data_IF_440476069700
#
_entry.id   IF_440476069700
#
_cell.length_a   1.000
_cell.length_b   1.000
_cell.length_c   1.000
_cell.angle_alpha   90.00
_cell.angle_beta   90.00
_cell.angle_gamma   90.00
#
_symmetry.space_group_name_H-M   'P 1'
#
loop_
_entity.id
_entity.type
_entity.pdbx_description
1 polymer ?
#
# COMPACT_ATOMS: atom_id res chain seq x y z
N UNK A 1 -41.56 -1.89 2.92
CA UNK A 1 -40.81 -0.51 3.44
C UNK A 1 -39.48 -0.47 2.60
N UNK A 2 -39.28 -0.74 1.14
CA UNK A 2 -38.37 -1.00 0.11
C UNK A 2 -37.63 0.01 0.08
N UNK A 3 -36.42 -0.24 0.45
CA UNK A 3 -35.15 0.71 -0.22
C UNK A 3 -35.08 0.60 -1.65
N UNK A 4 -35.26 1.58 -2.56
CA UNK A 4 -34.98 2.07 -3.66
C UNK A 4 -32.69 1.57 -4.13
N UNK A 5 -32.94 0.74 -4.76
CA UNK A 5 -31.39 0.81 -5.18
C UNK A 5 -31.21 2.01 -5.86
N UNK A 6 -30.30 2.30 -6.12
CA UNK A 6 -29.44 3.35 -7.44
C UNK A 6 -29.67 2.42 -8.38
N UNK A 7 -29.64 3.25 -10.09
CA UNK A 7 -29.70 2.87 -11.20
C UNK A 7 -28.66 3.56 -11.94
N UNK A 8 -28.34 2.52 -12.83
CA UNK A 8 -27.92 3.22 -14.19
C UNK A 8 -28.40 3.94 -15.05
N UNK A 9 -28.75 5.21 -15.49
CA UNK A 9 -29.63 5.83 -16.89
C UNK A 9 -28.67 4.95 -18.02
N UNK A 10 -29.18 5.28 -19.30
CA UNK A 10 -28.83 4.96 -20.43
C UNK A 10 -27.87 5.83 -20.68
N UNK A 11 -27.42 6.65 -20.30
CA UNK A 11 -26.04 7.20 -20.77
C UNK A 11 -25.04 6.31 -19.55
N UNK A 12 -25.21 5.75 -18.70
CA UNK A 12 -24.19 4.86 -17.91
C UNK A 12 -24.01 5.92 -16.82
N UNK A 13 -24.42 7.05 -16.37
CA UNK A 13 -24.95 7.87 -15.04
C UNK A 13 -25.67 7.35 -13.60
N UNK A 14 -25.07 6.99 -12.67
CA UNK A 14 -25.37 7.06 -11.55
C UNK A 14 -26.93 7.61 -10.85
N UNK A 15 -27.79 7.05 -10.91
CA UNK A 15 -29.14 7.72 -10.36
C UNK A 15 -29.17 7.36 -8.91
N UNK A 16 -29.13 8.08 -8.21
CA UNK A 16 -29.49 8.29 -6.36
C UNK A 16 -30.97 8.31 -6.25
N UNK A 17 -31.72 7.82 -5.20
CA UNK A 17 -32.60 8.41 -5.01
C UNK A 17 -32.26 9.58 -4.23
N UNK A 18 -33.62 10.46 -4.43
CA UNK A 18 -33.67 12.05 -3.88
C UNK A 18 -33.74 12.15 -2.51
N UNK A 19 -34.37 10.93 -1.56
CA UNK A 19 -34.37 10.62 -0.41
C UNK A 19 -33.35 10.18 0.27
N UNK A 20 -32.49 9.86 -0.05
CA UNK A 20 -31.11 9.31 0.76
C UNK A 20 -30.42 10.70 0.49
N UNK A 21 -29.31 10.45 1.70
CA UNK A 21 -28.54 11.92 1.59
C UNK A 21 -27.95 12.82 0.31
N UNK A 22 -27.75 13.76 0.74
CA UNK A 22 -27.42 14.88 -0.26
C UNK A 22 -26.42 14.97 -0.58
N UNK A 23 -25.94 15.00 -2.26
CA UNK A 23 -25.00 14.80 -2.57
C UNK A 23 -23.42 15.26 -1.93
N UNK A 24 -23.25 16.58 -1.80
CA UNK A 24 -22.46 17.18 -0.52
C UNK A 24 -22.00 16.09 0.53
N UNK A 25 -22.87 14.93 1.00
CA UNK A 25 -22.49 13.97 2.07
C UNK A 25 -21.28 13.30 1.61
N UNK A 26 -21.95 12.23 0.44
CA UNK A 26 -21.30 11.82 -0.72
C UNK A 26 -19.68 12.15 -0.78
N UNK A 27 -19.18 13.42 -0.91
CA UNK A 27 -17.88 14.40 -1.61
C UNK A 27 -17.09 14.50 -0.07
N UNK A 28 -18.30 14.82 0.68
CA UNK A 28 -17.62 15.39 2.23
C UNK A 28 -16.59 13.70 2.86
N UNK A 29 -17.66 12.77 3.01
CA UNK A 29 -17.08 11.47 3.26
C UNK A 29 -15.51 10.81 2.10
N UNK A 30 -15.92 10.98 1.20
CA UNK A 30 -14.93 11.18 0.46
C UNK A 30 -13.48 11.80 0.15
N UNK A 31 -13.48 12.94 0.64
CA UNK A 31 -12.54 13.80 0.73
C UNK A 31 -11.81 13.53 2.75
N UNK A 32 -13.11 13.09 3.52
CA UNK A 32 -12.42 12.89 4.82
C UNK A 32 -11.84 11.54 5.17
N UNK A 33 -12.28 10.85 4.10
CA UNK A 33 -11.49 9.60 4.48
C UNK A 33 -9.98 9.50 3.46
N UNK A 34 -9.75 10.07 2.13
CA UNK A 34 -8.52 10.35 1.58
C UNK A 34 -7.87 11.23 2.62
N UNK A 35 -8.61 12.23 3.14
CA UNK A 35 -7.39 12.71 4.14
C UNK A 35 -6.95 12.40 4.99
N UNK A 36 -7.50 11.46 5.88
CA UNK A 36 -7.60 11.07 7.05
C UNK A 36 -6.49 9.56 7.31
N UNK A 37 -6.18 9.30 5.78
CA UNK A 37 -6.23 7.82 5.16
C UNK A 37 -4.42 7.94 4.99
N UNK A 38 -4.21 9.07 4.32
CA UNK A 38 -3.19 9.60 3.44
C UNK A 38 -2.30 10.61 4.47
N UNK A 39 -3.07 10.84 5.84
CA UNK A 39 -2.24 11.66 7.11
C UNK A 39 -1.79 10.45 7.90
N UNK A 40 -2.46 9.00 7.88
CA UNK A 40 -2.23 7.83 8.11
C UNK A 40 -0.83 7.29 7.80
N UNK A 41 -0.75 7.21 6.81
CA UNK A 41 0.35 7.09 5.64
C UNK A 41 1.90 7.80 6.00
N UNK A 42 1.34 9.01 6.15
CA UNK A 42 2.61 9.76 6.13
C UNK A 42 2.68 10.09 7.22
N UNK A 43 2.16 9.84 8.29
CA UNK A 43 2.50 9.74 9.81
C UNK A 43 3.67 8.25 9.66
N UNK A 44 3.03 7.33 9.26
CA UNK A 44 4.09 5.85 9.49
C UNK A 44 4.90 6.21 8.71
N UNK A 45 5.14 7.25 7.73
CA UNK A 45 6.08 7.08 6.91
C UNK A 45 7.30 7.87 7.71
N UNK A 46 6.99 8.70 7.99
CA UNK A 46 8.03 9.79 9.35
C UNK A 46 8.29 9.05 10.16
N UNK A 47 7.63 8.41 11.26
CA UNK A 47 7.64 7.80 12.49
C UNK A 47 8.54 6.67 12.54
N UNK A 48 8.42 5.79 11.31
CA UNK A 48 8.93 4.59 10.94
C UNK A 48 10.81 4.69 10.67
N UNK A 49 10.77 5.66 10.09
CA UNK A 49 11.94 6.04 9.53
C UNK A 49 12.84 7.26 10.65
N UNK A 50 12.01 7.52 11.34
CA UNK A 50 12.66 8.36 12.62
C UNK A 50 13.18 7.23 13.82
N UNK A 51 12.29 6.66 14.02
CA UNK A 51 12.08 5.60 15.18
C UNK A 51 12.04 4.40 15.15
N UNK A 52 12.31 4.30 13.69
CA UNK A 52 12.45 2.37 13.35
C UNK A 52 11.93 1.46 14.23
N UNK A 53 12.08 0.17 14.60
CA UNK A 53 10.55 -0.28 15.29
C UNK A 53 10.08 0.11 16.91
N UNK A 54 10.62 1.28 16.90
CA UNK A 54 9.60 2.05 18.23
C UNK A 54 9.06 3.31 17.94
N UNK A 55 8.79 2.89 16.27
CA UNK A 55 7.34 4.08 15.85
C UNK A 55 6.36 3.87 16.63
N UNK A 56 5.92 2.84 17.10
CA UNK A 56 4.42 2.31 17.73
C UNK A 56 4.46 2.85 19.35
N UNK A 57 5.53 3.22 20.05
CA UNK A 57 5.65 3.13 21.10
C UNK A 57 5.47 5.14 21.41
N UNK A 58 5.79 5.62 20.11
CA UNK A 58 5.48 6.94 20.32
C UNK A 58 4.24 7.84 21.37
N UNK A 59 4.35 8.43 21.73
CA UNK A 59 3.59 8.73 23.12
C UNK A 59 2.78 10.13 22.71
N UNK A 60 1.91 10.50 22.83
CA UNK A 60 1.37 11.24 23.25
C UNK A 60 0.19 11.66 23.91
N UNK A 61 -0.18 13.46 24.49
CA UNK A 61 -1.43 13.37 25.17
C UNK A 61 -2.69 13.48 24.54
N UNK A 62 -3.57 13.15 24.90
CA UNK A 62 -5.40 13.30 24.13
C UNK A 62 -5.64 14.24 24.91
N UNK A 63 -5.59 16.00 24.31
CA UNK A 63 -6.00 16.94 25.14
C UNK A 63 -5.19 17.17 26.57
N UNK A 64 -5.82 17.23 28.24
CA UNK A 64 -5.25 17.45 29.10
C UNK A 64 -5.18 16.31 29.96
N UNK A 65 -5.20 14.73 29.14
CA UNK A 65 -5.22 13.62 29.13
C UNK A 65 -3.75 13.18 29.69
N UNK A 66 -3.84 11.74 29.87
CA UNK A 66 -2.81 10.85 30.48
C UNK A 66 -2.21 10.66 29.20
N UNK A 67 -0.66 10.40 29.04
CA UNK A 67 -0.09 10.40 28.00
C UNK A 67 -0.46 8.98 27.58
N UNK A 68 -0.29 8.88 26.58
CA UNK A 68 -1.08 7.28 26.03
C UNK A 68 0.03 6.97 24.07
N UNK A 69 0.88 5.99 23.88
CA UNK A 69 1.07 5.10 22.49
C UNK A 69 0.26 5.58 21.75
N UNK A 70 0.73 5.13 20.32
CA UNK A 70 -0.12 4.78 19.41
C UNK A 70 -0.31 2.73 19.26
N UNK A 71 0.93 2.44 20.33
CA UNK A 71 0.47 0.79 20.39
C UNK A 71 -0.81 0.82 21.58
N UNK A 72 -0.97 1.38 22.25
CA UNK A 72 -1.53 1.61 23.66
C UNK A 72 -3.21 1.71 22.84
N UNK A 73 -3.24 2.82 22.14
CA UNK A 73 -4.38 3.37 21.75
C UNK A 73 -5.03 2.20 20.92
N UNK A 74 -4.03 1.51 20.00
CA UNK A 74 -4.35 0.24 18.59
C UNK A 74 -5.15 -1.06 19.85
N UNK A 75 -4.12 -1.13 20.94
CA UNK A 75 -4.47 -2.26 21.55
C UNK A 75 -5.71 -2.45 22.43
N UNK A 76 -5.94 -1.28 23.10
CA UNK A 76 -7.26 -1.03 23.51
C UNK A 76 -8.45 -0.88 22.52
N UNK A 77 -8.10 -0.45 21.27
CA UNK A 77 -9.56 -0.65 20.63
C UNK A 77 -9.44 -1.60 20.00
N UNK A 78 -8.87 -2.40 19.49
CA UNK A 78 -8.64 -4.01 19.00
C UNK A 78 -9.54 -4.65 20.03
N UNK A 79 -8.89 -4.64 21.43
CA UNK A 79 -9.32 -5.62 22.59
C UNK A 79 -10.88 -5.43 22.57
N UNK A 80 -11.52 -4.08 22.35
CA UNK A 80 -12.93 -3.35 22.27
C UNK A 80 -13.25 -3.82 21.10
N UNK A 81 -13.54 -4.32 19.88
CA UNK A 81 -13.73 -4.57 19.13
C UNK A 81 -13.94 -5.99 18.96
N UNK A 82 -13.29 -6.67 19.21
CA UNK A 82 -12.84 -8.25 19.85
C UNK A 82 -14.16 -8.63 20.84
N UNK A 83 -14.27 -7.97 21.67
CA UNK A 83 -15.41 -8.14 22.50
C UNK A 83 -16.72 -7.28 22.14
N UNK A 84 -16.65 -6.84 21.04
CA UNK A 84 -17.95 -5.99 20.88
C UNK A 84 -18.91 -7.14 19.40
N UNK A 85 -18.16 -7.74 18.86
CA UNK A 85 -17.62 -9.06 18.39
C UNK A 85 -18.52 -8.75 16.36
N UNK A 86 -19.34 -7.47 16.30
CA UNK A 86 -19.93 -7.34 15.14
C UNK A 86 -19.59 -5.81 14.66
N UNK A 87 -19.04 -5.37 13.48
CA UNK A 87 -19.07 -3.98 13.07
C UNK A 87 -17.35 -3.63 12.53
N UNK A 88 -16.96 -4.25 11.89
CA UNK A 88 -15.36 -3.83 11.14
C UNK A 88 -14.97 -4.86 10.37
N UNK A 89 -14.17 -4.60 9.53
CA UNK A 89 -12.33 -6.02 9.05
C UNK A 89 -11.42 -5.51 9.93
N UNK A 90 -11.16 -7.06 10.43
CA UNK A 90 -9.99 -7.26 11.30
C UNK A 90 -9.28 -6.52 10.76
N UNK A 91 -8.43 -5.33 11.15
CA UNK A 91 -7.23 -4.51 11.00
C UNK A 91 -6.40 -4.31 12.54
N UNK A 92 -5.13 -5.26 11.91
CA UNK A 92 -4.06 -4.88 13.60
C UNK A 92 -3.37 -3.89 13.56
N UNK A 93 -3.55 -2.88 12.02
CA UNK A 93 -2.18 -1.98 11.96
C UNK A 93 -2.69 -1.09 12.87
N UNK A 94 -1.20 -0.49 13.92
CA UNK A 94 -1.92 0.61 14.88
C UNK A 94 -2.93 1.62 14.50
N UNK A 95 -1.95 2.12 13.28
CA UNK A 95 -2.65 3.74 12.23
C UNK A 95 -3.78 4.00 12.35
N UNK A 96 -4.44 2.30 12.16
CA UNK A 96 -5.82 2.55 11.74
C UNK A 96 -6.41 2.60 12.42
N UNK A 97 -6.52 2.27 13.61
CA UNK A 97 -6.63 2.49 15.29
C UNK A 97 -6.69 4.14 15.70
N UNK A 98 -6.16 4.62 14.93
CA UNK A 98 -5.69 6.22 15.50
C UNK A 98 -6.79 7.06 15.07
N UNK A 99 -7.55 8.01 15.77
CA UNK A 99 -8.39 9.36 15.16
C UNK A 99 -7.91 10.10 14.19
N UNK A 100 -8.45 11.29 13.25
CA UNK A 100 -8.39 12.21 12.70
C UNK A 100 -7.75 13.32 14.14
N UNK A 101 -8.35 13.61 14.85
CA UNK A 101 -7.62 14.12 16.42
C UNK A 101 -6.41 13.70 16.85
N UNK A 102 -6.70 12.56 17.29
CA UNK A 102 -4.91 11.87 17.73
C UNK A 102 -4.30 11.94 16.39
N UNK A 103 -4.19 11.74 15.50
CA UNK A 103 -3.24 11.65 14.77
C UNK A 103 -2.67 13.47 14.85
N UNK A 104 -3.69 14.36 14.53
CA UNK A 104 -3.47 15.70 14.92
C UNK A 104 -2.31 16.18 16.05
N UNK A 105 -2.92 15.75 17.18
CA UNK A 105 -2.09 15.94 18.14
C UNK A 105 -0.84 15.33 18.30
N UNK A 106 -0.70 14.16 17.62
CA UNK A 106 0.48 13.41 17.72
C UNK A 106 1.81 14.33 16.50
N UNK A 107 1.18 14.51 15.56
CA UNK A 107 1.92 15.57 14.69
C UNK A 107 2.15 16.64 15.46
N UNK A 108 1.46 17.08 16.02
CA UNK A 108 1.72 18.50 16.86
C UNK A 108 2.55 18.80 17.73
N UNK A 109 2.39 17.48 18.33
CA UNK A 109 2.98 16.81 19.92
C UNK A 109 5.03 17.50 20.07
N UNK A 110 5.20 18.59 20.47
CA UNK A 110 6.79 19.40 21.04
C UNK A 110 7.92 18.34 20.70
N UNK A 111 7.76 16.72 21.07
CA UNK A 111 8.50 15.75 21.01
C UNK A 111 8.69 15.09 19.77
N UNK A 112 7.50 15.55 18.45
CA UNK A 112 7.63 14.99 17.12
C UNK A 112 7.25 16.27 15.81
N UNK A 113 7.28 17.00 16.79
CA UNK A 113 6.83 18.36 15.55
C UNK A 113 8.39 19.22 14.73
N UNK A 114 9.49 18.67 15.50
CA UNK A 114 10.65 18.82 14.34
C UNK A 114 10.50 17.75 13.20
N UNK A 115 10.12 16.85 13.24
CA UNK A 115 10.21 16.29 12.54
C UNK A 115 9.08 16.05 11.37
N UNK A 116 7.98 16.62 11.71
CA UNK A 116 6.90 16.86 10.64
C UNK A 116 7.18 18.74 10.23
N UNK A 117 7.59 19.23 10.71
CA UNK A 117 7.44 21.09 10.64
C UNK A 117 7.55 21.10 9.12
N UNK A 118 8.80 20.56 8.60
CA UNK A 118 9.40 20.75 7.45
C UNK A 118 8.31 20.22 6.14
N UNK A 119 7.43 19.53 6.27
CA UNK A 119 6.07 19.15 5.48
C UNK A 119 4.93 20.18 5.57
N UNK A 120 4.74 20.77 6.47
CA UNK A 120 4.11 21.71 6.64
C UNK A 120 4.05 23.66 6.34
N UNK A 121 3.77 24.33 5.64
CA UNK A 121 3.58 25.86 4.73
C UNK A 121 2.72 26.41 6.25
N UNK A 122 3.59 26.12 7.56
CA UNK A 122 2.35 26.80 8.37
C UNK A 122 3.44 26.67 9.95
N UNK A 123 2.91 27.68 10.91
CA UNK A 123 3.39 27.36 12.05
C UNK A 123 2.31 26.02 13.15
N UNK A 124 3.01 25.58 14.26
CA UNK A 124 2.06 24.47 14.49
C UNK A 124 0.88 25.04 14.91
N UNK A 125 0.63 26.05 15.41
CA UNK A 125 -0.53 26.50 16.15
C UNK A 125 -1.63 26.56 14.61
N UNK A 126 -1.31 27.12 13.79
CA UNK A 126 -2.01 27.27 12.03
C UNK A 126 -2.35 25.62 12.01
N UNK A 127 -1.41 25.47 11.41
CA UNK A 127 -1.79 23.26 11.11
C UNK A 127 -2.76 23.35 12.09
N UNK A 128 -2.32 22.98 13.22
CA UNK A 128 -3.18 22.39 14.43
C UNK A 128 -4.49 22.85 13.91
N UNK A 129 -4.80 23.92 14.57
CA UNK A 129 -6.73 24.95 13.87
C UNK A 129 -6.97 24.04 12.42
N UNK A 130 -6.35 24.32 11.68
CA UNK A 130 -6.30 23.79 10.08
C UNK A 130 -6.64 22.47 9.90
N UNK A 131 -6.31 21.55 10.67
CA UNK A 131 -6.88 19.92 11.01
C UNK A 131 -7.76 19.82 11.89
N UNK A 132 -7.69 20.94 12.66
CA UNK A 132 -9.26 20.65 14.27
C UNK A 132 -10.36 21.05 13.20
N UNK A 133 -9.96 21.99 12.28
CA UNK A 133 -11.49 22.22 11.54
C UNK A 133 -11.96 21.26 10.78
N UNK A 134 -11.36 20.65 10.03
CA UNK A 134 -11.22 19.24 9.46
C UNK A 134 -12.47 18.53 9.64
N UNK A 135 -11.06 18.10 11.59
CA UNK A 135 -12.03 17.03 11.96
C UNK A 135 -13.23 17.56 12.80
N UNK A 136 -13.63 18.60 13.38
CA UNK A 136 -15.23 19.21 13.53
C UNK A 136 -15.98 18.49 12.52
N UNK A 137 -16.24 18.56 11.36
CA UNK A 137 -16.92 18.43 9.93
C UNK A 137 -16.99 16.89 10.24
N UNK A 138 -16.19 16.50 10.32
CA UNK A 138 -15.21 14.65 10.56
C UNK A 138 -16.61 14.08 11.43
N UNK A 139 -16.39 14.65 12.68
CA UNK A 139 -17.10 14.87 13.98
C UNK A 139 -18.48 15.14 13.64
N UNK A 140 -19.21 16.14 13.41
CA UNK A 140 -20.68 16.41 12.59
C UNK A 140 -21.06 14.88 11.96
N UNK A 141 -20.45 14.33 10.92
CA UNK A 141 -20.82 13.58 10.16
C UNK A 141 -21.01 12.34 10.68
N UNK A 142 -20.08 11.85 11.92
CA UNK A 142 -19.66 10.65 12.78
C UNK A 142 -21.24 10.88 13.68
N UNK A 143 -21.82 11.90 14.07
CA UNK A 143 -22.95 11.81 15.38
C UNK A 143 -23.76 12.21 14.20
N UNK A 144 -24.16 12.06 12.50
CA UNK A 144 -25.50 12.21 11.95
C UNK A 144 -25.95 13.90 12.21
N UNK A 145 -25.08 14.88 12.49
CA UNK A 145 -25.47 15.88 12.34
C UNK A 145 -25.02 16.61 10.71
N UNK A 146 -26.33 17.77 10.90
CA UNK A 146 -26.46 18.10 9.49
C UNK A 146 -25.20 19.26 9.20
N UNK A 147 -24.78 18.77 8.13
CA UNK A 147 -23.43 19.81 7.09
C UNK A 147 -23.87 20.27 5.75
N UNK A 148 -23.54 21.55 5.91
CA UNK A 148 -24.15 22.43 4.57
C UNK A 148 -22.64 22.42 3.39
N UNK A 149 -22.79 23.03 2.45
CA UNK A 149 -22.17 23.07 1.23
C UNK A 149 -20.70 23.90 1.58
N UNK A 150 -20.97 24.87 2.49
CA UNK A 150 -19.74 25.71 3.12
C UNK A 150 -18.78 24.63 3.80
N UNK A 151 -18.98 23.93 4.50
CA UNK A 151 -18.05 23.25 5.20
C UNK A 151 -17.64 22.31 4.25
N UNK A 152 -17.91 21.82 3.39
CA UNK A 152 -17.46 21.22 1.84
C UNK A 152 -16.33 21.63 1.95
N UNK A 153 -16.32 23.16 1.31
CA UNK A 153 -15.43 23.81 0.64
C UNK A 153 -14.09 24.82 1.85
N UNK A 154 -14.90 24.70 3.21
CA UNK A 154 -13.68 24.60 4.45
C UNK A 154 -12.80 22.76 4.20
N UNK A 155 -13.27 22.51 3.92
CA UNK A 155 -12.66 21.02 4.27
C UNK A 155 -11.60 21.15 3.04
N UNK A 156 -12.33 21.08 1.73
CA UNK A 156 -11.12 21.77 0.66
C UNK A 156 -9.96 22.34 0.95
N UNK A 157 -10.24 23.77 1.34
CA UNK A 157 -9.53 24.71 1.48
C UNK A 157 -8.34 24.48 2.41
N UNK A 158 -8.79 24.05 3.67
CA UNK A 158 -8.15 23.36 4.83
C UNK A 158 -6.82 22.07 4.52
N UNK A 159 -7.58 21.19 3.65
CA UNK A 159 -6.93 20.05 2.66
C UNK A 159 -5.80 20.78 2.38
N UNK A 160 -6.30 21.69 1.29
CA UNK A 160 -4.86 21.97 0.36
C UNK A 160 -3.78 23.18 1.16
N UNK A 161 -4.53 23.90 1.95
CA UNK A 161 -3.53 24.38 2.73
C UNK A 161 -2.63 23.72 3.81
N UNK A 162 -2.76 22.39 4.33
CA UNK A 162 -2.16 21.73 4.69
C UNK A 162 -1.59 20.44 4.63
N UNK A 163 -2.21 20.19 3.49
CA UNK A 163 -1.65 18.72 2.57
C UNK A 163 -0.73 19.21 1.52
N UNK A 164 -0.23 20.02 1.11
CA UNK A 164 0.68 20.28 0.10
C UNK A 164 1.99 20.08 0.22
N UNK A 165 2.60 19.83 1.64
CA UNK A 165 4.06 19.60 1.66
C UNK A 165 3.39 17.63 1.96
N UNK A 166 2.58 17.51 2.45
CA UNK A 166 2.75 16.00 2.95
C UNK A 166 2.41 15.27 1.47
N UNK A 167 1.76 15.98 0.63
CA UNK A 167 1.54 15.00 -0.82
C UNK A 167 2.84 15.00 -1.22
N UNK A 168 3.70 16.13 -1.19
CA UNK A 168 5.17 16.15 -1.79
C UNK A 168 6.32 14.99 -1.47
N UNK A 169 5.34 14.72 0.12
CA UNK A 169 6.37 13.55 0.66
C UNK A 169 5.52 12.32 0.70
N UNK A 170 4.55 12.18 0.24
CA UNK A 170 3.59 10.57 -0.11
C UNK A 170 4.14 10.60 -1.77
N UNK A 171 4.19 11.74 -2.18
CA UNK A 171 4.41 11.42 -4.16
C UNK A 171 6.12 10.93 -3.87
N UNK A 172 6.92 11.37 -3.29
CA UNK A 172 8.26 10.82 -2.96
C UNK A 172 8.85 9.33 -2.69
N UNK A 173 7.59 9.34 -1.78
CA UNK A 173 7.49 7.43 -0.92
C UNK A 173 6.52 6.59 -1.86
N UNK A 174 5.65 7.33 -2.58
CA UNK A 174 5.10 6.09 -3.77
C UNK A 174 5.73 6.09 -5.27
N UNK A 175 6.58 6.89 -5.33
CA UNK A 175 7.15 7.11 -6.67
C UNK A 175 8.36 7.24 -6.86
N UNK A 176 9.20 5.76 -6.78
CA UNK A 176 10.28 5.67 -7.66
C UNK A 176 10.71 5.73 -8.69
N UNK A 177 10.47 6.63 -9.27
CA UNK A 177 10.49 6.06 -11.07
C UNK A 177 12.21 6.12 -11.97
N UNK A 178 12.91 6.91 -11.28
CA UNK A 178 14.18 7.35 -11.94
C UNK A 178 15.22 6.31 -11.32
N UNK A 179 16.00 5.37 -12.49
CA UNK A 179 16.89 4.38 -12.19
C UNK A 179 18.17 5.16 -11.73
N UNK A 180 18.57 4.14 -11.02
CA UNK A 180 19.74 4.51 -10.44
C UNK A 180 21.21 4.30 -11.48
N UNK A 181 21.88 5.38 -11.75
CA UNK A 181 22.69 5.32 -12.67
C UNK A 181 24.03 4.56 -12.58
N UNK A 182 24.38 3.43 -13.12
CA UNK A 182 25.23 2.34 -13.01
C UNK A 182 26.51 2.58 -12.91
N UNK A 183 26.99 3.83 -13.09
CA UNK A 183 28.35 4.51 -12.93
C UNK A 183 28.07 5.07 -11.21
N UNK A 184 27.42 5.17 -10.60
CA UNK A 184 26.91 5.21 -9.32
C UNK A 184 28.04 4.63 -8.53
N UNK A 185 28.91 5.28 -7.67
CA UNK A 185 29.96 4.83 -6.71
C UNK A 185 29.58 4.34 -5.04
N UNK A 186 28.43 4.69 -4.60
CA UNK A 186 28.11 4.44 -3.21
C UNK A 186 28.32 3.18 -3.33
N UNK A 187 28.86 3.20 -1.71
CA UNK A 187 28.88 1.35 -1.66
C UNK A 187 27.20 0.89 -1.55
N UNK A 188 26.28 1.44 -0.56
CA UNK A 188 25.38 0.57 -0.87
C UNK A 188 24.83 0.70 -1.89
N UNK A 189 25.08 1.46 -3.47
CA UNK A 189 24.68 0.68 -4.49
C UNK A 189 25.52 -0.61 -5.47
N UNK A 190 26.16 -0.96 -4.85
CA UNK A 190 27.28 -1.71 -5.23
C UNK A 190 27.01 -2.68 -4.80
N UNK A 191 26.78 -2.86 -3.47
CA UNK A 191 26.17 -3.70 -1.93
C UNK A 191 24.86 -4.69 -2.80
N UNK A 192 23.84 -3.80 -3.32
CA UNK A 192 23.03 -4.08 -3.73
C UNK A 192 22.45 -4.47 -5.31
N UNK A 193 23.22 -3.79 -6.28
CA UNK A 193 22.98 -3.70 -7.57
C UNK A 193 23.28 -5.06 -8.36
N UNK A 194 24.39 -6.16 -7.47
CA UNK A 194 24.39 -7.14 -7.98
C UNK A 194 23.75 -8.52 -7.45
N UNK A 195 22.88 -7.57 -6.82
CA UNK A 195 22.20 -9.11 -6.36
C UNK A 195 21.09 -9.48 -7.14
N UNK A 196 21.21 -11.12 -7.09
CA UNK A 196 20.66 -11.52 -8.14
C UNK A 196 20.49 -13.20 -8.07
N UNK A 197 19.37 -13.89 -8.67
CA UNK A 197 19.43 -14.85 -8.49
C UNK A 197 18.44 -15.26 -10.35
N UNK A 198 18.70 -16.87 -10.86
CA UNK A 198 18.01 -16.95 -11.99
C UNK A 198 16.95 -16.63 -12.04
N UNK A 199 16.19 -16.29 -10.87
CA UNK A 199 14.38 -16.12 -11.00
C UNK A 199 14.38 -14.97 -10.84
N UNK A 200 15.35 -13.78 -9.91
CA UNK A 200 15.10 -12.69 -9.52
C UNK A 200 15.91 -11.88 -9.72
N UNK A 201 15.97 -10.98 -10.62
CA UNK A 201 16.69 -9.55 -10.98
C UNK A 201 16.52 -8.31 -9.48
N UNK A 202 17.66 -7.42 -9.12
CA UNK A 202 17.56 -6.48 -8.13
C UNK A 202 17.66 -5.58 -9.26
N UNK A 203 17.00 -4.64 -8.91
CA UNK A 203 16.82 -2.52 -9.96
C UNK A 203 16.88 -2.27 -9.00
N UNK A 204 17.88 -1.43 -8.48
CA UNK A 204 17.19 0.25 -8.00
C UNK A 204 16.72 1.24 -8.68
N UNK A 205 16.10 2.17 -7.39
CA UNK A 205 15.20 3.71 -8.31
C UNK A 205 15.24 4.56 -7.19
N UNK A 206 15.39 5.59 -7.74
CA UNK A 206 15.14 6.70 -6.78
C UNK A 206 13.62 7.89 -7.14
N UNK A 207 13.22 8.35 -6.05
CA UNK A 207 12.49 9.43 -5.66
C UNK A 207 13.16 10.74 -6.33
N UNK A 208 12.00 11.02 -6.75
CA UNK A 208 12.61 12.58 -8.08
C UNK A 208 13.25 13.55 -7.01
N UNK A 209 12.95 13.09 -5.67
CA UNK A 209 14.25 14.28 -4.57
C UNK A 209 15.06 13.51 -4.08
N UNK A 210 15.51 11.87 -4.95
CA UNK A 210 17.00 11.24 -4.60
C UNK A 210 16.45 10.67 -3.30
N UNK A 211 15.46 11.19 -1.95
CA UNK A 211 15.38 11.12 -0.54
C UNK A 211 15.05 9.44 -0.32
N UNK A 212 14.43 8.89 -1.37
CA UNK A 212 14.01 7.86 -1.19
C UNK A 212 14.71 6.89 -2.18
N UNK A 213 15.13 5.56 -1.84
CA UNK A 213 15.24 4.29 -2.32
C UNK A 213 14.65 3.33 -2.45
N UNK A 214 14.08 2.52 -4.08
CA UNK A 214 13.13 1.21 -3.97
C UNK A 214 14.23 0.61 -4.54
N UNK A 215 14.14 -0.61 -4.17
CA UNK A 215 15.03 -1.85 -4.76
C UNK A 215 14.03 -2.68 -5.28
N UNK A 216 13.73 -3.28 -6.33
CA UNK A 216 13.22 -3.65 -7.38
C UNK A 216 13.58 -5.32 -7.15
N UNK A 217 13.02 -6.20 -6.67
CA UNK A 217 13.10 -7.53 -7.48
C UNK A 217 11.87 -7.94 -8.31
N UNK A 218 12.57 -8.33 -9.63
CA UNK A 218 12.01 -8.30 -11.04
C UNK A 218 11.99 -10.05 -10.31
N UNK A 219 11.01 -10.60 -9.85
CA UNK A 219 10.83 -12.19 -9.86
C UNK A 219 9.99 -12.92 -11.05
N UNK A 220 10.45 -13.19 -12.40
CA UNK A 220 10.03 -14.09 -13.19
C UNK A 220 9.54 -15.35 -12.54
N UNK A 221 8.02 -15.71 -12.63
CA UNK A 221 7.38 -16.76 -11.77
C UNK A 221 7.47 -17.59 -12.52
N UNK A 222 8.24 -19.02 -12.35
CA UNK A 222 8.27 -20.00 -12.35
C UNK A 222 7.03 -21.00 -12.67
N UNK A 223 7.17 -21.84 -13.86
CA UNK A 223 5.71 -22.77 -14.11
C UNK A 223 6.32 -23.72 -13.33
N UNK A 224 5.50 -24.20 -12.92
CA UNK A 224 5.59 -26.08 -11.68
C UNK A 224 4.65 -27.02 -13.21
N UNK A 225 4.02 -26.62 -13.84
CA UNK A 225 2.83 -27.68 -14.50
C UNK A 225 2.00 -26.79 -14.92
N UNK A 226 2.45 -27.75 -16.45
CA UNK A 226 1.25 -27.01 -17.41
C UNK A 226 0.20 -28.14 -18.27
N UNK A 227 -0.98 -27.75 -18.00
CA UNK A 227 -1.63 -28.73 -18.44
C UNK A 227 -2.86 -28.05 -19.83
N UNK A 228 -2.60 -28.52 -20.55
CA UNK A 228 -3.99 -28.20 -21.96
C UNK A 228 -5.09 -29.40 -21.80
N UNK A 229 -6.09 -28.49 -22.08
CA UNK A 229 -7.22 -28.78 -22.34
C UNK A 229 -7.71 -28.49 -23.54
N UNK A 230 -7.11 -29.06 -24.84
CA UNK A 230 -7.29 -28.49 -26.12
C UNK A 230 -6.50 -27.14 -26.60
N UNK A 231 -6.20 -26.61 -27.71
CA UNK A 231 -5.93 -25.48 -28.00
C UNK A 231 -6.17 -24.24 -27.50
N UNK A 232 -7.31 -24.14 -26.92
CA UNK A 232 -7.70 -23.04 -26.45
C UNK A 232 -8.43 -22.54 -25.20
N UNK A 233 -7.33 -23.47 -24.28
CA UNK A 233 -7.53 -23.33 -23.00
C UNK A 233 -6.16 -24.14 -22.29
N UNK A 234 -5.33 -23.57 -21.59
CA UNK A 234 -4.15 -23.92 -20.69
C UNK A 234 -4.88 -23.87 -19.23
N UNK A 235 -4.23 -24.46 -18.49
CA UNK A 235 -4.20 -24.23 -16.85
C UNK A 235 -2.56 -24.51 -16.48
N UNK A 236 -2.03 -23.62 -15.67
CA UNK A 236 -0.77 -23.75 -15.10
C UNK A 236 -0.75 -23.69 -13.40
N UNK A 237 -0.17 -24.84 -12.97
CA UNK A 237 0.74 -24.34 -11.68
C UNK A 237 1.66 -23.26 -11.98
N UNK A 238 2.10 -22.35 -10.94
CA UNK A 238 2.93 -21.63 -11.08
C UNK A 238 3.66 -21.39 -9.35
N UNK A 239 4.76 -20.84 -9.63
CA UNK A 239 4.95 -20.23 -7.90
C UNK A 239 4.36 -19.15 -7.47
N UNK A 240 3.89 -18.88 -6.08
CA UNK A 240 3.88 -17.58 -5.97
C UNK A 240 4.85 -17.23 -4.87
N UNK A 241 5.07 -16.07 -4.68
CA UNK A 241 5.66 -15.52 -3.41
C UNK A 241 4.80 -14.94 -3.18
N UNK A 242 5.22 -15.37 -1.14
CA UNK A 242 4.12 -14.67 0.03
C UNK A 242 5.65 -13.64 0.34
N UNK A 243 5.12 -12.68 -0.37
CA UNK A 243 6.15 -11.17 0.42
C UNK A 243 5.97 -10.78 1.87
N UNK A 244 4.46 -11.02 2.29
CA UNK A 244 4.86 -10.37 3.76
C UNK A 244 5.39 -11.28 5.17
N UNK A 245 5.85 -12.87 4.31
CA UNK A 245 6.15 -13.60 5.18
C UNK A 245 7.94 -13.46 4.66
N UNK A 246 8.34 -12.30 4.17
CA UNK A 246 9.57 -11.92 3.74
C UNK A 246 10.25 -11.47 4.76
N UNK A 247 9.47 -10.40 5.33
CA UNK A 247 9.42 -9.33 6.22
C UNK A 247 9.32 -10.14 8.04
N UNK A 248 8.62 -11.55 8.14
CA UNK A 248 8.57 -12.46 8.86
C UNK A 248 9.80 -12.86 9.33
N UNK A 249 10.77 -13.54 8.38
CA UNK A 249 11.82 -14.10 8.03
C UNK A 249 13.15 -13.27 7.90
N UNK A 250 12.74 -12.03 7.75
CA UNK A 250 14.01 -11.26 8.06
C UNK A 250 13.45 -9.76 8.82
N UNK A 251 13.96 -9.86 10.05
CA UNK A 251 13.43 -8.61 10.81
C UNK A 251 14.35 -7.49 10.70
N UNK A 252 15.39 -7.73 10.59
CA UNK A 252 16.48 -6.90 10.16
C UNK A 252 16.02 -5.86 8.55
N UNK A 253 15.44 -6.64 7.81
CA UNK A 253 15.07 -6.18 6.49
C UNK A 253 13.98 -5.27 6.66
N UNK A 254 12.91 -5.73 7.57
CA UNK A 254 11.20 -5.24 8.13
C UNK A 254 12.19 -3.83 9.37
N UNK A 255 12.98 -3.66 9.89
CA UNK A 255 13.65 -3.15 11.08
C UNK A 255 13.93 -1.79 10.03
N UNK A 256 14.71 -1.68 8.80
CA UNK A 256 15.05 -0.73 8.31
C UNK A 256 14.40 0.12 6.76
N UNK A 257 13.35 -1.13 6.32
CA UNK A 257 12.83 -0.86 5.09
C UNK A 257 11.47 0.31 5.84
N UNK A 258 11.03 1.24 4.52
CA UNK A 258 9.65 1.55 5.20
C UNK A 258 8.55 1.10 4.98
N UNK A 259 8.33 0.46 3.71
CA UNK A 259 7.58 -0.52 3.35
C UNK A 259 8.19 -1.69 2.27
N UNK A 260 7.35 -2.45 1.92
CA UNK A 260 7.30 -3.59 1.12
C UNK A 260 6.19 -3.38 0.57
N UNK A 261 6.20 -3.51 -1.22
CA UNK A 261 4.59 -3.68 -1.91
C UNK A 261 5.29 -4.87 -2.75
N UNK A 262 4.24 -4.96 -3.35
CA UNK A 262 4.15 -5.88 -5.13
C UNK A 262 3.05 -5.23 -6.00
N UNK A 263 3.85 -6.07 -7.44
CA UNK A 263 2.83 -5.54 -8.52
C UNK A 263 3.08 -6.78 -9.23
N UNK A 264 2.01 -7.44 -9.97
CA UNK A 264 1.80 -8.67 -10.64
C UNK A 264 1.46 -7.80 -12.00
N UNK A 265 2.90 -7.76 -13.43
CA UNK A 265 2.87 -7.79 -14.45
C UNK A 265 1.43 -8.54 -15.16
N UNK A 266 0.87 -8.14 -16.30
CA UNK A 266 0.11 -8.25 -17.24
C UNK A 266 0.45 -9.99 -17.86
N UNK A 267 0.16 -11.15 -17.93
CA UNK A 267 0.94 -12.32 -18.64
C UNK A 267 1.00 -12.08 -20.04
N UNK A 268 1.71 -13.19 -20.41
CA UNK A 268 1.75 -13.26 -21.94
C UNK A 268 2.04 -14.62 -22.34
N UNK A 269 2.31 -15.04 -23.44
CA UNK A 269 2.52 -16.27 -23.90
C UNK A 269 3.38 -16.52 -25.02
N UNK A 270 4.60 -17.57 -25.07
CA UNK A 270 5.36 -18.17 -25.51
C UNK A 270 4.30 -18.82 -26.91
N UNK A 271 5.01 -18.76 -27.97
CA UNK A 271 4.88 -19.49 -28.83
C UNK A 271 4.79 -20.90 -29.29
N UNK A 272 5.11 -21.51 -27.69
CA UNK A 272 4.83 -22.92 -27.29
C UNK A 272 3.67 -23.00 -26.63
N UNK A 273 2.65 -22.08 -26.16
CA UNK A 273 2.33 -21.84 -24.94
C UNK A 273 2.64 -21.72 -23.12
N UNK A 274 3.94 -21.12 -23.47
CA UNK A 274 4.20 -21.26 -21.98
C UNK A 274 3.58 -19.80 -21.00
N UNK A 275 3.35 -19.85 -20.21
CA UNK A 275 2.75 -18.69 -19.17
C UNK A 275 3.88 -18.01 -19.16
N UNK A 276 4.34 -16.70 -19.43
CA UNK A 276 5.01 -16.06 -18.55
C UNK A 276 4.67 -14.45 -17.74
N UNK A 277 5.24 -14.56 -16.89
CA UNK A 277 4.82 -13.58 -15.96
C UNK A 277 6.08 -13.16 -14.91
N UNK A 278 6.22 -11.65 -14.52
CA UNK A 278 7.01 -10.98 -14.19
C UNK A 278 6.34 -10.61 -12.54
N UNK A 279 6.89 -10.43 -11.39
CA UNK A 279 5.83 -10.09 -9.94
C UNK A 279 6.65 -9.11 -9.84
N UNK A 280 6.58 -7.74 -9.90
CA UNK A 280 7.77 -6.74 -8.68
C UNK A 280 7.41 -6.52 -7.51
N UNK A 281 8.21 -7.06 -6.43
CA UNK A 281 8.36 -7.07 -5.67
C UNK A 281 9.33 -5.57 -5.24
N UNK A 282 9.07 -4.87 -4.38
CA UNK A 282 9.37 -3.36 -3.97
C UNK A 282 9.59 -3.05 -2.92
N UNK A 283 10.84 -2.82 -2.12
CA UNK A 283 11.77 -3.01 -1.40
C UNK A 283 12.03 -1.12 -1.03
N UNK A 284 10.87 -0.19 -0.24
CA UNK A 284 10.84 1.08 0.02
C UNK A 284 11.67 1.47 1.28
N UNK A 285 12.85 2.52 0.90
CA UNK A 285 13.93 3.23 2.14
C UNK A 285 14.17 4.19 2.31
N UNK A 286 14.27 4.65 3.03
CA UNK A 286 14.40 6.36 3.05
C UNK A 286 16.38 6.25 2.83
N UNK A 287 16.96 6.89 1.81
CA UNK A 287 18.05 6.86 1.61
C UNK A 287 19.04 7.07 2.52
N UNK A 288 19.08 7.36 3.71
CA UNK A 288 19.92 8.00 4.70
C UNK A 288 20.24 6.52 5.80
N UNK A 289 19.04 5.86 6.00
CA UNK A 289 18.75 4.71 6.58
C UNK A 289 19.45 3.54 5.94
N UNK A 290 19.39 3.53 4.47
CA UNK A 290 20.07 2.67 3.15
C UNK A 290 21.51 2.67 3.50
N UNK A 291 22.16 3.60 3.44
CA UNK A 291 23.45 4.22 3.10
C UNK A 291 24.01 3.87 4.83
N UNK A 292 23.28 3.89 5.81
CA UNK A 292 23.88 3.75 7.19
C UNK A 292 23.81 1.98 7.59
N UNK A 293 23.04 1.16 6.91
CA UNK A 293 22.83 0.17 7.31
C UNK A 293 22.75 -1.11 5.90
N UNK A 294 23.41 -0.69 4.92
CA UNK A 294 23.37 -1.09 3.68
C UNK A 294 24.17 -2.74 3.41
N UNK A 295 24.86 -3.00 4.64
CA UNK A 295 26.10 -4.51 4.62
C UNK A 295 24.64 -4.99 4.85
N UNK A 296 24.23 -4.90 6.44
CA UNK A 296 23.13 -5.48 6.75
C UNK A 296 21.89 -6.23 5.96
N UNK A 297 21.56 -4.62 4.96
CA UNK A 297 20.07 -4.98 4.07
C UNK A 297 20.41 -5.64 3.13
N UNK A 298 21.77 -5.52 2.73
CA UNK A 298 22.37 -6.35 1.44
C UNK A 298 21.94 -7.93 1.83
N UNK A 299 22.69 -8.77 2.83
CA UNK A 299 22.83 -10.01 3.61
C UNK A 299 21.27 -10.15 3.85
N UNK A 300 20.47 -9.60 4.01
CA UNK A 300 18.99 -10.12 4.10
C UNK A 300 18.46 -10.22 3.11
N UNK A 301 18.72 -9.16 2.39
CA UNK A 301 18.10 -9.25 0.77
C UNK A 301 18.91 -10.65 0.33
N UNK A 302 20.14 -10.48 0.06
CA UNK A 302 20.80 -11.98 -0.51
C UNK A 302 20.19 -13.34 0.29
N UNK A 303 19.96 -13.73 1.18
CA UNK A 303 19.31 -14.53 1.87
C UNK A 303 17.92 -14.78 1.84
N UNK A 304 17.22 -14.07 1.49
CA UNK A 304 16.19 -14.05 1.23
C UNK A 304 16.22 -14.32 -0.54
N UNK A 305 16.96 -14.06 -1.55
CA UNK A 305 17.15 -14.27 -2.69
C UNK A 305 17.50 -16.17 -2.90
N UNK A 306 18.55 -16.35 -2.18
CA UNK A 306 18.61 -17.71 -2.05
C UNK A 306 18.01 -18.99 -1.53
N UNK A 307 17.33 -18.16 -0.51
CA UNK A 307 15.83 -19.04 0.15
C UNK A 307 14.52 -19.01 -1.15
N UNK A 308 14.07 -18.32 -1.64
CA UNK A 308 13.45 -17.94 -3.24
C UNK A 308 13.94 -18.88 -3.89
N UNK A 309 15.05 -19.25 -4.42
CA UNK A 309 15.79 -20.17 -5.35
C UNK A 309 15.39 -21.26 -4.89
N UNK A 310 15.95 -21.45 -3.55
CA UNK A 310 16.09 -22.83 -3.06
C UNK A 310 14.59 -23.47 -2.97
N UNK A 311 13.17 -22.71 -2.52
CA UNK A 311 12.36 -23.43 -2.73
C UNK A 311 11.18 -23.38 -3.50
N UNK A 312 12.25 -22.29 -4.71
CA UNK A 312 11.64 -23.02 -6.41
C UNK A 312 11.86 -24.06 -6.65
N UNK A 313 13.24 -24.54 -6.43
CA UNK A 313 13.82 -25.49 -6.92
C UNK A 313 13.05 -27.03 -6.50
N UNK A 314 12.84 -26.75 -5.26
CA UNK A 314 12.16 -28.06 -3.98
C UNK A 314 10.65 -27.86 -5.01
N UNK A 315 10.36 -26.71 -5.18
CA UNK A 315 8.09 -27.24 -5.85
C UNK A 315 8.70 -28.09 -7.04
N UNK A 316 9.82 -27.13 -7.74
CA UNK A 316 9.64 -27.77 -9.50
C UNK A 316 10.23 -29.48 -9.35
N UNK A 317 10.57 -30.04 -8.30
CA UNK A 317 10.96 -31.61 -7.88
C UNK A 317 9.94 -31.69 -7.54
N UNK A 318 9.62 -31.68 -6.46
CA UNK A 318 8.28 -31.34 -5.42
C UNK A 318 7.18 -31.09 -5.53
N UNK A 319 6.07 -30.71 -6.24
CA UNK A 319 4.69 -30.44 -6.24
C UNK A 319 3.54 -30.56 -5.28
N UNK A 320 4.49 -30.97 -4.42
CA UNK A 320 3.22 -31.22 -3.10
C UNK A 320 4.74 -30.37 -1.84
N UNK A 321 5.70 -30.65 -2.19
CA UNK A 321 6.96 -29.45 -0.87
C UNK A 321 6.05 -28.29 -0.56
N UNK A 322 6.29 -27.79 0.32
CA UNK A 322 5.78 -26.13 0.80
C UNK A 322 7.28 -25.39 0.98
N UNK A 323 7.38 -24.30 0.65
CA UNK A 323 8.49 -23.58 1.29
C UNK A 323 7.71 -22.78 2.16
N UNK A 324 8.82 -21.65 2.98
CA UNK A 324 8.40 -20.76 3.94
C UNK A 324 7.96 -19.52 3.48
N UNK A 325 8.46 -18.95 2.23
CA UNK A 325 8.13 -17.98 1.73
C UNK A 325 7.33 -17.88 0.12
N UNK A 326 7.71 -19.39 -0.37
CA UNK A 326 7.01 -19.50 -1.40
C UNK A 326 6.05 -20.92 -1.35
N UNK A 327 5.34 -20.33 -2.29
CA UNK A 327 3.51 -21.60 -2.40
C UNK A 327 3.32 -21.55 -4.00
N UNK A 328 2.38 -22.69 -4.11
CA UNK A 328 1.88 -22.61 -5.32
C UNK A 328 0.33 -21.72 -6.01
N UNK A 329 0.16 -21.60 -6.77
CA UNK A 329 -1.20 -20.99 -7.20
C UNK A 329 -1.23 -20.99 -8.59
N UNK A 330 -2.72 -21.41 -9.04
CA UNK A 330 -3.28 -21.85 -9.98
C UNK A 330 -3.62 -20.61 -10.88
N UNK A 331 -3.27 -20.57 -11.96
CA UNK A 331 -3.56 -19.40 -12.96
C UNK A 331 -4.10 -20.48 -14.34
N UNK A 332 -4.92 -19.75 -15.18
CA UNK A 332 -5.56 -19.74 -16.69
C UNK A 332 -5.29 -18.97 -17.72
N UNK A 333 -4.85 -19.31 -19.26
CA UNK A 333 -5.35 -18.43 -20.20
C UNK A 333 -6.09 -19.65 -21.03
N UNK A 334 -7.35 -18.98 -21.48
CA UNK A 334 -8.27 -18.92 -22.30
C UNK A 334 -8.40 -18.33 -23.49
N UNK A 335 -8.15 -18.70 -24.88
CA UNK A 335 -8.35 -18.22 -25.69
C UNK A 335 -10.46 -17.82 -25.78
N UNK A 336 -10.32 -16.59 -26.03
CA UNK A 336 -11.72 -15.98 -26.38
C UNK A 336 -11.67 -15.40 -27.97
N UNK A 337 -12.52 -16.15 -29.05
CA UNK A 337 -13.06 -15.88 -30.12
C UNK A 337 -13.81 -15.21 -30.41
N UNK A 338 -13.52 -13.65 -31.44
CA UNK A 338 -14.65 -12.98 -31.39
C UNK A 338 -14.81 -12.92 -32.76
N UNK A 339 -16.21 -13.57 -33.10
CA UNK A 339 -16.22 -13.51 -34.73
C UNK A 339 -16.07 -14.41 -35.36
N UNK A 340 -15.06 -15.45 -34.84
CA UNK A 340 -15.10 -16.61 -35.31
C UNK A 340 -13.41 -16.40 -36.38
N UNK A 341 -13.07 -15.31 -36.24
CA UNK A 341 -11.59 -14.72 -37.29
C UNK A 341 -10.71 -14.44 -36.55
N UNK A 342 -10.98 -13.81 -35.15
CA UNK A 342 -9.56 -13.18 -34.01
C UNK A 342 -10.49 -13.33 -32.84
N UNK A 343 -8.88 -12.98 -32.36
CA UNK A 343 -9.28 -13.64 -30.54
C UNK A 343 -8.11 -12.87 -29.83
N UNK A 344 -8.31 -12.96 -28.52
CA UNK A 344 -7.31 -12.55 -27.75
C UNK A 344 -7.02 -13.53 -26.71
N UNK A 345 -5.99 -13.93 -25.93
CA UNK A 345 -6.09 -14.88 -25.11
C UNK A 345 -6.37 -14.23 -23.49
N UNK A 346 -7.11 -14.62 -22.76
CA UNK A 346 -7.52 -13.85 -21.49
C UNK A 346 -7.04 -15.05 -20.42
N UNK A 347 -6.67 -13.81 -19.50
CA UNK A 347 -5.85 -14.41 -18.12
C UNK A 347 -6.12 -14.71 -16.97
N UNK A 348 -6.24 -15.50 -16.17
CA UNK A 348 -6.71 -15.76 -14.64
C UNK A 348 -5.49 -15.90 -14.27
N UNK A 349 -4.82 -14.89 -13.67
CA UNK A 349 -3.93 -14.97 -12.90
C UNK A 349 -3.35 -14.29 -11.54
N UNK A 350 -4.52 -13.56 -11.03
CA UNK A 350 -5.04 -12.74 -9.53
C UNK A 350 -4.85 -13.61 -8.32
N UNK A 351 -4.45 -14.96 -8.67
CA UNK A 351 -4.10 -16.07 -7.65
C UNK A 351 -3.11 -15.85 -6.96
N UNK A 352 -2.06 -14.74 -7.81
CA UNK A 352 -0.33 -15.07 -7.75
C UNK A 352 -0.60 -13.68 -7.21
N UNK A 353 -1.22 -12.80 -6.72
CA UNK A 353 -1.52 -11.63 -5.93
C UNK A 353 -1.87 -12.00 -4.05
N UNK A 354 -0.66 -11.28 -3.29
CA UNK A 354 -0.74 -11.62 -2.03
C UNK A 354 -2.06 -10.21 -1.59
N UNK A 355 -3.44 -10.74 -1.21
CA UNK A 355 -3.97 -9.89 -0.69
C UNK A 355 -3.52 -9.92 0.77
N UNK A 356 -4.10 -8.57 1.39
CA UNK A 356 -3.52 -7.79 2.35
C UNK A 356 -4.62 -8.44 3.35
N UNK A 357 -3.80 -8.96 4.58
CA UNK A 357 -4.22 -9.41 5.85
C UNK A 357 -3.92 -8.97 6.95
N UNK A 358 -4.44 -9.17 8.23
CA UNK A 358 -4.69 -8.37 8.96
C UNK A 358 -3.54 -8.42 10.39
N UNK A 359 -3.06 -10.18 9.69
CA UNK A 359 -1.69 -10.38 10.47
C UNK A 359 -0.59 -10.13 9.97
N UNK A 360 -0.49 -9.61 8.72
CA UNK A 360 0.62 -9.08 8.10
C UNK A 360 1.61 -7.80 8.72
N UNK A 361 2.62 -7.98 8.34
CA UNK A 361 3.16 -6.79 9.02
C UNK A 361 3.31 -5.62 9.00
N UNK A 362 2.90 -4.50 9.34
CA UNK A 362 2.72 -3.03 9.27
C UNK A 362 3.43 -2.40 8.20
N UNK A 363 4.37 -3.10 7.78
CA UNK A 363 5.46 -2.71 6.89
C UNK A 363 4.99 -3.04 4.95
N UNK A 364 4.02 -4.13 5.15
CA UNK A 364 3.74 -4.60 4.08
C UNK A 364 2.47 -4.11 3.48
N UNK A 365 2.42 -3.17 2.42
CA UNK A 365 1.38 -2.24 1.81
C UNK A 365 0.72 -2.84 0.84
N UNK A 366 0.62 -4.50 0.06
CA UNK A 366 -0.27 -4.97 -0.39
C UNK A 366 0.36 -4.50 -2.00
N UNK A 367 -0.60 -4.68 -2.48
CA UNK A 367 -0.67 -4.50 -4.38
C UNK A 367 -0.90 -2.63 -4.42
N UNK A 368 0.33 -2.35 -5.11
CA UNK A 368 0.38 -0.70 -4.62
C UNK A 368 1.19 -0.23 -6.18
N UNK A 369 0.06 0.49 -6.82
CA UNK A 369 0.77 1.40 -8.02
C UNK A 369 1.33 2.73 -8.17
N UNK A 370 2.03 2.62 -8.75
CA UNK A 370 2.59 4.54 -8.04
C UNK A 370 1.86 5.54 -8.48
N UNK A 371 1.57 6.21 -7.81
CA UNK A 371 0.72 7.39 -7.45
C UNK A 371 1.12 8.58 -7.69
N UNK A 372 0.33 9.39 -8.52
CA UNK A 372 1.25 10.87 -8.81
C UNK A 372 0.00 12.10 -7.88
N UNK A 373 -1.23 11.48 -7.69
CA UNK A 373 -2.02 12.26 -6.95
C UNK A 373 -2.11 11.65 -5.91
N UNK A 374 -1.87 11.64 -4.42
CA UNK A 374 -1.21 10.28 -3.25
C UNK A 374 -2.48 10.74 -2.92
N UNK A 375 -3.22 11.50 -1.97
CA UNK A 375 -4.38 12.22 -1.26
C UNK A 375 -5.23 12.07 -2.12
N UNK A 376 -5.36 12.93 -3.49
CA UNK A 376 -6.66 13.16 -3.65
C UNK A 376 -6.95 11.66 -4.79
N UNK A 377 -5.88 11.30 -5.33
CA UNK A 377 -6.24 10.13 -6.17
C UNK A 377 -6.15 8.28 -6.20
N UNK A 378 -5.60 7.94 -5.11
CA UNK A 378 -5.27 6.96 -4.59
C UNK A 378 -6.80 5.91 -4.15
N UNK A 379 -6.44 5.03 -5.15
CA UNK A 379 -7.63 4.35 -5.10
C UNK A 379 -7.80 3.13 -4.35
N UNK A 380 -6.50 3.08 -3.10
CA UNK A 380 -6.27 2.03 -2.46
C UNK A 380 -5.06 2.46 -1.40
N UNK A 381 -5.09 2.67 -0.27
CA UNK A 381 -3.98 2.77 0.85
C UNK A 381 -3.48 1.47 1.42
N UNK A 382 -2.41 1.79 2.26
CA UNK A 382 -2.28 0.66 2.58
C UNK A 382 -2.57 0.21 4.31
N UNK A 383 -3.08 -1.07 4.35
CA UNK A 383 -3.50 -2.04 5.74
C UNK A 383 -5.23 -1.98 5.35
N UNK A 384 -5.22 -1.64 4.01
CA UNK A 384 -6.66 -2.26 3.54
C UNK A 384 -7.04 -3.13 2.99
N UNK A 385 -8.36 -4.05 2.58
CA UNK A 385 -8.18 -5.17 1.98
C UNK A 385 -8.68 -4.80 0.40
N UNK A 386 -9.37 -3.48 0.57
CA UNK A 386 -10.25 -3.33 -0.96
C UNK A 386 -10.25 -1.91 -1.31
N UNK A 387 -10.44 -1.97 -2.80
CA UNK A 387 -10.35 -0.78 -3.17
C UNK A 387 -11.75 0.35 -2.56
N UNK A 388 -11.08 1.93 -2.42
CA UNK A 388 -12.30 2.92 -2.39
C UNK A 388 -12.80 3.46 -3.88
N UNK A 389 -12.07 3.52 -4.54
CA UNK A 389 -12.57 3.88 -5.80
C UNK A 389 -12.26 3.20 -6.98
N UNK A 390 -12.72 2.86 -8.27
CA UNK A 390 -12.08 2.71 -9.59
C UNK A 390 -11.14 3.68 -10.05
N UNK A 391 -10.35 3.25 -10.44
CA UNK A 391 -9.39 4.30 -11.37
C UNK A 391 -9.52 4.82 -12.15
N UNK A 392 -9.77 6.40 -12.56
CA UNK A 392 -10.01 6.84 -13.93
C UNK A 392 -9.24 6.33 -14.77
N UNK A 393 -9.87 5.93 -15.88
CA UNK A 393 -9.48 5.06 -17.07
C UNK A 393 -8.25 6.30 -17.64
N UNK A 394 -7.50 5.94 -18.08
CA UNK A 394 -6.68 6.40 -19.17
C UNK A 394 -6.98 6.51 -20.23
N UNK A 395 -8.20 6.39 -20.73
CA UNK A 395 -8.98 6.76 -22.23
C UNK A 395 -10.10 8.33 -21.98
N UNK A 396 -9.46 9.18 -21.32
CA UNK A 396 -10.30 10.23 -21.48
C UNK A 396 -8.43 11.40 -21.98
#
# INVERSE_FOLDING_TARGET
MDWKPSTLDDQGHLIVPKRWLHPHYYEALNILFRFENSLRVFVFSILKNEFQEQWSRCSFAIGDGEQTSIAQIANKRISHADNFGYLGFDILAPLMHLTSGELVELIVNESYWPKFRSHFRGNKEIIKNKLLEIGSIRNSLAHFRPIKAEDIELIKQNSRHTLLGVEECLKSVFNQTIRVPTNTDDDWYRSVSTLGTENINTIPYYSKNEEWVCIVLKFAVPTLEKRSYGGDFFSYSMVKLNTPKILNERPNLSKNLTYISEYTNYPTLSDDFEMEIEKDIRLVFRKDILIDNHEIISAEIRDTLALVAEECELLQKDNLARGKIVETARTTAIWQATDGKEGRWHFQYGNLEQAYLSEHPDEYWGQLAGNTDVVAGSHRYPWMPEDISTPESWMD
#
